data_IF_319376944552
#
_entry.id   IF_319376944552
#
_cell.length_a   1.000
_cell.length_b   1.000
_cell.length_c   1.000
_cell.angle_alpha   90.00
_cell.angle_beta   90.00
_cell.angle_gamma   90.00
#
_symmetry.space_group_name_H-M   'P 1'
#
loop_
_entity.id
_entity.type
_entity.pdbx_description
1 polymer ?
#
# COMPACT_ATOMS: atom_id res chain seq x y z
N UNK A 1 -82.21 31.06 -27.86
CA UNK A 1 -81.08 30.15 -29.03
C UNK A 1 -79.85 31.15 -28.06
N UNK A 2 -78.95 30.26 -27.54
CA UNK A 2 -77.73 30.04 -27.37
C UNK A 2 -77.34 28.71 -27.17
N UNK A 3 -75.99 28.45 -28.25
CA UNK A 3 -75.43 27.36 -28.71
C UNK A 3 -73.71 27.48 -27.86
N UNK A 4 -74.10 26.40 -26.66
CA UNK A 4 -72.74 26.40 -26.46
C UNK A 4 -72.06 25.66 -27.18
N UNK A 5 -70.68 25.70 -27.31
CA UNK A 5 -69.69 25.21 -28.14
C UNK A 5 -68.95 24.11 -26.58
N UNK A 6 -68.72 22.74 -26.70
CA UNK A 6 -67.76 22.11 -25.82
C UNK A 6 -66.68 21.91 -26.75
N UNK A 7 -65.14 22.49 -26.06
CA UNK A 7 -63.90 22.58 -26.24
C UNK A 7 -63.61 21.22 -25.86
N UNK A 8 -63.04 20.06 -26.37
CA UNK A 8 -62.14 18.90 -25.89
C UNK A 8 -60.92 19.64 -25.76
N UNK A 9 -60.35 19.41 -24.30
CA UNK A 9 -58.81 19.35 -23.86
C UNK A 9 -57.93 18.22 -24.02
N UNK A 10 -57.20 18.08 -25.08
CA UNK A 10 -56.43 16.55 -25.31
C UNK A 10 -55.43 17.46 -24.40
N UNK A 11 -55.00 16.03 -22.92
CA UNK A 11 -53.96 15.79 -22.34
C UNK A 11 -52.69 15.11 -22.87
N UNK A 12 -52.09 15.37 -23.50
CA UNK A 12 -50.93 14.73 -23.79
C UNK A 12 -49.96 14.67 -22.53
N UNK A 13 -49.85 13.44 -22.37
CA UNK A 13 -48.73 12.74 -21.39
C UNK A 13 -47.29 12.43 -21.65
N UNK A 14 -46.51 13.59 -21.33
CA UNK A 14 -45.07 13.34 -21.83
C UNK A 14 -44.41 11.98 -20.61
N UNK A 15 -44.35 10.88 -21.07
CA UNK A 15 -43.36 10.18 -20.18
C UNK A 15 -41.95 10.87 -20.00
N UNK A 16 -41.38 11.07 -19.51
CA UNK A 16 -39.50 11.41 -19.20
C UNK A 16 -39.22 9.86 -18.56
N UNK A 17 -38.50 9.08 -19.97
CA UNK A 17 -37.72 8.48 -19.92
C UNK A 17 -36.27 8.78 -18.58
N UNK A 18 -36.32 8.77 -17.69
CA UNK A 18 -35.26 8.72 -16.71
C UNK A 18 -34.45 7.91 -16.79
N UNK A 19 -33.32 8.10 -17.80
CA UNK A 19 -31.43 7.31 -18.28
C UNK A 19 -30.74 7.69 -16.42
N UNK A 20 -31.23 6.58 -15.76
CA UNK A 20 -29.73 7.08 -14.79
C UNK A 20 -28.23 6.01 -15.64
N UNK A 21 -27.28 7.05 -15.30
CA UNK A 21 -26.10 6.96 -15.69
C UNK A 21 -25.54 5.68 -14.92
N UNK A 22 -25.18 4.62 -15.70
CA UNK A 22 -24.49 3.42 -15.33
C UNK A 22 -23.41 3.91 -14.45
N UNK A 23 -23.26 4.00 -13.37
CA UNK A 23 -21.55 4.33 -12.74
C UNK A 23 -20.55 2.86 -13.56
N UNK A 24 -19.97 2.79 -14.26
CA UNK A 24 -19.07 2.22 -14.47
C UNK A 24 -18.04 2.38 -13.56
N UNK A 25 -17.73 1.41 -12.26
CA UNK A 25 -17.03 1.13 -11.52
C UNK A 25 -15.92 0.69 -12.28
N UNK A 26 -14.67 1.62 -12.08
CA UNK A 26 -13.54 0.53 -12.52
C UNK A 26 -13.20 -0.46 -11.73
N UNK A 27 -12.91 -1.97 -12.21
CA UNK A 27 -12.35 -3.07 -11.39
C UNK A 27 -11.18 -2.55 -11.04
N UNK A 28 -10.09 -2.07 -11.85
CA UNK A 28 -9.02 -1.68 -11.95
C UNK A 28 -8.47 -0.97 -10.26
N UNK A 29 -9.81 0.02 -10.26
CA UNK A 29 -8.89 0.43 -8.80
C UNK A 29 -9.51 -0.22 -7.31
N UNK A 30 -10.44 -1.00 -7.70
CA UNK A 30 -10.43 -2.00 -6.71
C UNK A 30 -9.72 -2.84 -6.03
N UNK A 31 -9.15 -3.88 -7.37
CA UNK A 31 -7.70 -4.30 -7.17
C UNK A 31 -6.33 -3.47 -6.57
N UNK A 32 -6.19 -2.56 -7.13
CA UNK A 32 -4.95 -1.38 -6.31
C UNK A 32 -5.39 -0.93 -4.64
N UNK A 33 -6.29 -1.65 -4.35
CA UNK A 33 -6.91 -1.00 -3.21
C UNK A 33 -6.29 -2.01 -1.91
N UNK A 34 -6.03 -3.10 -1.56
CA UNK A 34 -5.89 -3.97 -1.29
C UNK A 34 -4.31 -4.00 -0.56
N UNK A 35 -3.90 -3.46 0.36
CA UNK A 35 -1.88 -3.60 0.68
C UNK A 35 -2.36 -4.85 1.66
N UNK A 36 -3.55 -5.41 2.43
CA UNK A 36 -3.51 -6.25 3.50
C UNK A 36 -2.64 -7.45 2.47
N UNK A 37 -1.90 -8.40 4.09
CA UNK A 37 -1.23 -9.55 3.81
C UNK A 37 0.18 -9.50 3.47
N UNK A 38 1.19 -10.79 2.84
CA UNK A 38 2.83 -10.62 2.84
C UNK A 38 3.00 -10.27 2.22
N UNK A 39 4.03 -9.11 2.10
CA UNK A 39 5.14 -8.71 1.12
C UNK A 39 6.44 -9.04 1.24
N UNK A 40 7.20 -9.39 0.19
CA UNK A 40 8.55 -9.29 0.12
C UNK A 40 9.10 -8.07 -0.18
N UNK A 41 10.83 -7.68 0.36
CA UNK A 41 11.16 -6.14 -0.12
C UNK A 41 12.34 -6.31 -0.23
N UNK A 42 12.78 -5.49 -1.56
CA UNK A 42 13.86 -5.12 -1.80
C UNK A 42 14.31 -3.39 -1.97
N UNK A 43 15.56 -3.34 -1.48
CA UNK A 43 16.31 -1.94 -1.71
C UNK A 43 17.08 -2.10 -3.17
N UNK A 44 17.57 -1.03 -3.28
CA UNK A 44 18.78 -1.25 -4.59
C UNK A 44 19.79 -0.88 -3.72
N UNK A 45 20.88 -1.37 -4.06
CA UNK A 45 22.42 -0.66 -3.09
C UNK A 45 22.65 0.30 -2.92
N UNK A 46 22.80 0.80 -1.65
CA UNK A 46 23.46 1.75 -1.28
C UNK A 46 24.61 2.19 -0.21
N UNK A 47 24.78 3.16 -0.17
CA UNK A 47 26.25 3.77 0.63
C UNK A 47 27.55 3.14 -0.27
N UNK A 48 26.80 3.43 -1.62
CA UNK A 48 28.15 3.56 -2.84
C UNK A 48 28.23 1.54 -3.13
N UNK A 49 27.00 1.43 -3.03
CA UNK A 49 26.73 0.00 -3.56
C UNK A 49 27.45 -0.91 -2.97
N UNK A 50 27.88 -0.87 -1.11
CA UNK A 50 28.42 -1.78 -0.40
C UNK A 50 27.22 -2.35 0.29
N UNK A 51 26.12 -1.81 0.86
CA UNK A 51 24.67 -2.54 1.17
C UNK A 51 23.85 -2.38 0.10
N UNK A 52 22.75 -3.71 0.95
CA UNK A 52 21.98 -4.09 0.55
C UNK A 52 20.49 -4.36 1.67
N UNK A 53 19.66 -4.55 1.53
CA UNK A 53 18.32 -4.38 2.07
C UNK A 53 17.09 -5.47 1.77
N UNK A 54 16.90 -6.78 1.92
CA UNK A 54 15.62 -7.22 1.45
C UNK A 54 15.02 -7.53 3.07
N UNK A 55 13.74 -8.09 3.10
CA UNK A 55 12.60 -8.58 3.91
C UNK A 55 11.34 -8.92 3.77
N UNK A 56 10.82 -9.09 5.11
CA UNK A 56 9.61 -9.75 4.70
C UNK A 56 8.62 -8.24 5.67
N UNK A 57 7.64 -7.88 5.10
CA UNK A 57 6.66 -7.70 5.55
C UNK A 57 5.26 -8.22 5.95
N UNK A 58 4.35 -8.39 6.96
CA UNK A 58 2.82 -8.53 7.16
C UNK A 58 2.29 -7.25 7.72
N UNK A 59 1.15 -7.01 6.27
CA UNK A 59 0.14 -6.01 6.82
C UNK A 59 -1.20 -6.26 7.31
N UNK A 60 -1.49 -6.14 8.19
CA UNK A 60 -2.66 -6.56 9.15
C UNK A 60 -4.43 -5.72 9.27
N UNK A 61 -5.19 -5.55 9.44
CA UNK A 61 -6.00 -4.33 9.63
C UNK A 61 -5.92 -3.83 10.81
N UNK A 62 -6.21 -2.63 11.27
CA UNK A 62 -6.48 -1.43 11.92
C UNK A 62 -8.32 -1.39 12.11
N UNK A 63 -8.67 -0.57 12.95
CA UNK A 63 -9.68 -0.39 13.15
C UNK A 63 -10.21 1.17 12.87
N UNK A 64 -9.27 1.97 12.28
CA UNK A 64 -8.62 2.92 11.48
C UNK A 64 -8.83 3.08 10.26
N UNK A 65 -9.96 3.59 9.42
CA UNK A 65 -9.79 3.20 7.96
C UNK A 65 -8.56 4.30 7.98
N UNK A 66 -8.00 3.57 6.22
CA UNK A 66 -6.70 3.83 6.40
C UNK A 66 -5.40 3.44 6.95
N UNK A 67 -5.68 2.96 7.59
CA UNK A 67 -4.33 2.43 9.12
C UNK A 67 -4.47 1.27 9.09
N UNK A 68 -3.10 1.14 9.39
CA UNK A 68 -2.61 -0.60 9.13
C UNK A 68 -1.63 -1.18 10.09
N UNK A 69 -1.89 -2.36 10.85
CA UNK A 69 -0.77 -2.56 11.87
C UNK A 69 0.17 -3.51 10.75
N UNK A 70 1.85 -3.35 11.46
CA UNK A 70 2.23 -4.76 10.41
C UNK A 70 3.49 -4.77 11.44
N UNK A 71 4.17 -6.00 10.77
CA UNK A 71 5.06 -6.68 11.64
C UNK A 71 6.25 -7.28 10.25
N UNK A 72 7.53 -6.37 10.41
CA UNK A 72 8.34 -6.03 9.31
C UNK A 72 9.77 -7.07 9.80
N UNK A 73 10.22 -7.73 9.18
CA UNK A 73 11.63 -8.26 9.58
C UNK A 73 12.75 -7.93 8.24
N UNK A 74 13.66 -6.76 8.49
CA UNK A 74 14.70 -6.43 7.45
C UNK A 74 16.03 -7.11 7.70
N UNK A 75 16.43 -7.71 6.76
CA UNK A 75 18.16 -8.44 6.32
C UNK A 75 18.37 -7.26 5.61
N UNK A 76 19.76 -6.55 6.31
CA UNK A 76 21.09 -5.84 5.91
C UNK A 76 21.87 -6.62 5.95
N UNK A 77 22.47 -6.44 4.35
CA UNK A 77 24.07 -6.73 4.20
C UNK A 77 25.19 -6.08 3.80
N UNK A 78 26.00 -5.81 4.21
CA UNK A 78 27.07 -4.70 3.67
C UNK A 78 28.60 -5.33 4.07
N UNK A 79 29.54 -5.11 2.76
CA UNK A 79 30.71 -5.53 2.97
C UNK A 79 31.70 -4.78 3.85
N UNK A 80 31.06 -4.08 4.74
CA UNK A 80 31.98 -3.64 5.70
C UNK A 80 31.88 -3.99 7.04
N UNK A 81 30.68 -4.67 7.51
CA UNK A 81 30.21 -4.90 8.88
C UNK A 81 29.43 -6.20 8.84
N UNK A 82 28.95 -7.12 7.54
CA UNK A 82 28.36 -7.93 7.26
C UNK A 82 26.59 -7.95 7.36
N UNK A 83 26.22 -9.20 7.92
CA UNK A 83 24.79 -9.18 7.77
C UNK A 83 23.90 -8.38 8.97
N UNK A 84 23.07 -8.11 9.16
CA UNK A 84 22.37 -8.11 10.50
C UNK A 84 20.77 -8.21 10.28
N UNK A 85 20.01 -8.42 10.94
CA UNK A 85 18.36 -9.14 10.81
C UNK A 85 17.69 -8.89 11.77
N UNK A 86 16.87 -8.06 11.67
CA UNK A 86 15.98 -6.93 12.78
C UNK A 86 14.70 -7.44 12.47
N UNK A 87 14.06 -7.69 13.87
CA UNK A 87 12.17 -7.54 14.10
C UNK A 87 11.78 -6.11 13.99
N UNK A 88 10.86 -5.57 13.73
CA UNK A 88 10.24 -4.31 13.64
C UNK A 88 8.90 -4.89 13.92
N UNK A 89 8.29 -3.43 14.95
CA UNK A 89 6.63 -3.87 14.86
C UNK A 89 6.67 -2.55 13.76
N UNK A 90 5.66 -2.39 12.91
CA UNK A 90 4.82 -1.12 12.38
C UNK A 90 3.59 -0.54 11.89
N UNK A 91 3.79 0.73 11.74
CA UNK A 91 2.16 1.38 11.64
C UNK A 91 2.70 1.81 10.04
N UNK A 92 1.12 1.47 9.12
CA UNK A 92 1.34 2.00 7.89
C UNK A 92 -0.23 2.96 8.04
N UNK A 93 0.18 3.96 7.04
CA UNK A 93 -0.72 4.55 6.63
C UNK A 93 -0.90 4.57 5.31
N UNK A 94 -2.22 4.49 4.74
CA UNK A 94 -2.36 4.73 3.53
C UNK A 94 -3.00 5.94 3.36
N UNK A 95 -3.06 6.84 1.87
CA UNK A 95 -3.61 8.03 1.24
C UNK A 95 -3.95 7.77 0.12
N UNK A 96 -4.45 7.63 -1.08
CA UNK A 96 -4.79 7.39 -1.95
C UNK A 96 -4.09 6.18 -2.02
N UNK A 97 -3.04 6.18 -3.31
CA UNK A 97 -1.69 5.52 -3.91
C UNK A 97 -0.45 5.45 -3.26
N UNK A 98 -0.51 6.51 -2.14
CA UNK A 98 0.67 6.16 -1.36
C UNK A 98 0.11 5.66 0.23
N UNK A 99 1.40 5.20 0.46
CA UNK A 99 1.52 3.96 1.66
C UNK A 99 3.17 4.61 2.57
N UNK A 100 2.72 5.25 3.62
CA UNK A 100 3.95 5.55 4.60
C UNK A 100 3.70 4.21 5.54
N UNK A 101 5.26 3.90 6.21
CA UNK A 101 5.16 2.61 6.98
C UNK A 101 6.02 3.60 8.10
N UNK A 102 5.77 3.47 9.05
CA UNK A 102 6.60 3.71 10.49
C UNK A 102 7.23 2.60 11.27
N UNK A 103 7.97 2.08 11.13
CA UNK A 103 8.98 1.19 12.18
C UNK A 103 9.16 1.73 13.99
N UNK A 104 9.40 0.88 14.28
CA UNK A 104 10.17 0.23 15.46
C UNK A 104 10.63 -0.90 15.89
N UNK A 105 11.68 -0.61 16.09
CA UNK A 105 12.58 -2.36 16.67
C UNK A 105 12.19 -2.86 17.85
N UNK A 106 11.96 -4.52 17.58
CA UNK A 106 11.45 -4.86 18.36
C UNK A 106 12.68 -5.59 18.93
N UNK A 107 13.17 -6.52 18.10
CA UNK A 107 14.63 -6.84 18.53
C UNK A 107 15.86 -7.42 17.49
N UNK A 108 17.16 -7.21 17.40
CA UNK A 108 17.76 -7.64 16.80
C UNK A 108 18.25 -8.91 16.64
N UNK A 109 18.03 -9.76 15.64
CA UNK A 109 17.97 -10.86 15.78
C UNK A 109 19.49 -11.64 15.57
N UNK A 110 20.11 -11.04 14.78
CA UNK A 110 21.42 -10.95 14.57
C UNK A 110 22.22 -9.55 13.94
N UNK A 111 23.67 -10.07 14.81
CA UNK A 111 24.05 -8.31 14.25
C UNK A 111 25.99 -9.27 14.47
N UNK A 112 26.61 -9.01 13.56
CA UNK A 112 27.95 -9.12 13.33
C UNK A 112 29.13 -8.55 14.19
N UNK A 113 28.14 -6.92 14.47
CA UNK A 113 28.98 -5.64 15.01
C UNK A 113 28.38 -5.30 16.37
N UNK A 114 29.40 -6.08 17.42
CA UNK A 114 28.57 -5.56 18.94
C UNK A 114 28.78 -4.07 19.30
N UNK A 115 26.97 -4.01 19.94
CA UNK A 115 27.15 -2.50 19.94
C UNK A 115 26.32 -1.76 18.60
N UNK A 116 26.52 -2.30 17.42
CA UNK A 116 25.65 -1.76 16.44
C UNK A 116 24.34 -1.12 16.83
N UNK A 117 24.54 0.26 16.64
CA UNK A 117 22.75 1.20 16.68
C UNK A 117 22.17 0.71 15.13
N UNK A 118 21.28 0.14 15.29
CA UNK A 118 20.38 0.06 14.12
C UNK A 118 19.01 1.27 13.60
N UNK A 119 18.79 1.77 12.96
CA UNK A 119 17.90 3.20 12.96
C UNK A 119 16.50 1.81 12.51
N UNK A 120 15.28 2.38 12.89
CA UNK A 120 13.98 1.87 12.33
C UNK A 120 13.90 1.85 10.83
N UNK A 121 13.33 0.97 10.07
CA UNK A 121 13.01 1.10 8.79
C UNK A 121 11.96 1.59 8.42
N UNK A 122 11.96 2.71 7.97
CA UNK A 122 10.92 3.59 7.51
C UNK A 122 10.21 3.49 5.80
N UNK A 123 9.37 3.60 5.44
CA UNK A 123 9.39 3.58 4.02
C UNK A 123 7.72 4.59 3.67
N UNK A 124 8.81 4.93 2.83
CA UNK A 124 7.80 5.63 1.55
C UNK A 124 6.99 5.10 0.14
N UNK A 125 5.95 4.91 -0.03
CA UNK A 125 5.71 3.65 -0.88
C UNK A 125 4.57 4.90 -2.18
N UNK A 126 4.15 3.68 -3.37
CA UNK A 126 3.50 4.18 -3.73
C UNK A 126 2.88 2.79 -4.48
N UNK A 127 1.76 2.65 -4.31
CA UNK A 127 0.80 1.47 -5.22
C UNK A 127 0.66 1.55 -6.85
N UNK A 128 1.61 0.35 -7.25
CA UNK A 128 1.72 0.65 -8.90
C UNK A 128 0.48 -0.12 -9.03
N UNK A 129 0.32 -1.72 -8.03
CA UNK A 129 -0.80 -2.58 -8.72
C UNK A 129 -0.94 -3.33 -7.40
N UNK A 130 -1.85 -4.47 -7.70
CA UNK A 130 -2.08 -5.05 -6.20
C UNK A 130 -1.42 -6.01 -5.69
N UNK A 131 0.10 -6.61 -6.68
CA UNK A 131 1.26 -7.04 -6.14
C UNK A 131 2.27 -6.40 -6.58
N UNK A 132 2.72 -5.10 -5.85
CA UNK A 132 3.76 -4.12 -6.50
C UNK A 132 3.59 -3.13 -5.69
N UNK A 133 4.42 -2.65 -5.03
CA UNK A 133 4.72 -1.13 -4.43
C UNK A 133 6.22 -0.63 -4.70
N UNK A 134 6.35 0.51 -5.08
CA UNK A 134 7.66 0.87 -4.97
C UNK A 134 7.68 2.52 -4.41
N UNK A 135 9.29 2.63 -4.16
CA UNK A 135 9.25 3.83 -3.29
C UNK A 135 11.00 3.97 -2.95
N UNK A 136 10.94 4.23 -1.32
CA UNK A 136 12.29 4.72 -0.80
C UNK A 136 11.67 3.98 0.73
N UNK A 137 13.01 3.14 1.06
CA UNK A 137 13.67 3.55 2.38
C UNK A 137 14.19 4.78 2.96
N UNK A 138 13.37 5.29 3.94
CA UNK A 138 13.84 6.73 5.15
C UNK A 138 14.47 5.90 6.13
N UNK A 139 15.64 5.76 6.64
CA UNK A 139 16.19 5.43 7.84
C UNK A 139 17.37 6.25 7.87
N UNK A 140 18.84 5.55 8.82
CA UNK A 140 19.71 6.07 8.46
C UNK A 140 20.46 6.50 6.99
N UNK A 141 19.84 5.68 6.06
CA UNK A 141 20.12 6.29 4.33
C UNK A 141 18.69 6.17 3.71
N UNK A 142 18.40 6.64 2.74
CA UNK A 142 17.54 6.92 2.08
C UNK A 142 18.28 5.53 0.75
N UNK A 143 17.09 4.76 0.31
CA UNK A 143 17.41 3.82 -0.89
C UNK A 143 16.33 3.92 -2.00
N UNK A 144 16.26 3.91 -2.64
CA UNK A 144 14.84 3.16 -3.50
C UNK A 144 14.65 1.77 -3.33
N UNK A 145 13.23 1.43 -2.96
CA UNK A 145 12.98 0.08 -2.77
C UNK A 145 11.70 -0.43 -3.03
N UNK A 146 11.86 -1.55 -3.78
CA UNK A 146 10.24 -2.48 -4.25
C UNK A 146 10.28 -3.42 -3.33
N UNK A 147 8.69 -3.56 -3.24
CA UNK A 147 7.54 -4.22 -2.67
C UNK A 147 7.09 -5.25 -3.36
N UNK A 148 6.43 -6.15 -3.48
CA UNK A 148 6.41 -7.27 -4.52
C UNK A 148 5.20 -8.37 -3.47
N UNK A 149 4.15 -8.76 -3.47
CA UNK A 149 3.35 -9.56 -2.18
C UNK A 149 4.15 -11.03 -2.49
N UNK A 150 3.95 -11.16 -2.12
CA UNK A 150 4.65 -12.75 -1.39
C UNK A 150 3.41 -13.66 -1.88
N UNK A 151 3.60 -14.25 -3.05
CA UNK A 151 2.76 -15.26 -3.29
C UNK A 151 3.20 -16.46 -2.28
N UNK A 152 1.83 -16.91 -2.06
CA UNK A 152 1.75 -18.56 -0.96
C UNK A 152 2.54 -18.98 -2.27
N UNK A 153 3.22 -19.59 -1.97
CA UNK A 153 3.82 -20.96 -2.92
C UNK A 153 3.01 -21.89 -2.87
N UNK A 154 2.25 -22.47 -3.56
CA UNK A 154 1.29 -23.65 -3.65
C UNK A 154 2.78 -24.59 -3.61
N UNK A 155 3.38 -25.46 -2.77
CA UNK A 155 4.24 -26.25 -2.58
C UNK A 155 3.22 -27.68 -3.10
#
# INVERSE_FOLDING_TARGET
>A
MFRTRFRLAAVAAMALLACAPASAGNDDDADKSDVLGAWTFQTRPYRGGTCLMTGTMNLSPHPEPGQYSCELTAVEVCSAWGRSVVRQSCQARRFGDQVSIRSQIEEMLEAKIEGLIYMPDNFTLTIESADRMFGALVSAVTAPAEFRRANDGIS
#
